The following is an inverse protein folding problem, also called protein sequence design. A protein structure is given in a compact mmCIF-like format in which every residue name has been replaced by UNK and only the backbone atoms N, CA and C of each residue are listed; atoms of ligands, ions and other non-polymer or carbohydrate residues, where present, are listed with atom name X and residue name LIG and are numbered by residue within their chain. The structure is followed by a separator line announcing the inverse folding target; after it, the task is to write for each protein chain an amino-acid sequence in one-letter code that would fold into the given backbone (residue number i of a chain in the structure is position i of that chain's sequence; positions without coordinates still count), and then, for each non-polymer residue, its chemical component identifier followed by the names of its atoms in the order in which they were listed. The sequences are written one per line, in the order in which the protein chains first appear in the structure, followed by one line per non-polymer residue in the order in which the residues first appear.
data_IF_518540251208
#
_entry.id   IF_518540251208
#
_cell.length_a   1.000
_cell.length_b   1.000
_cell.length_c   1.000
_cell.angle_alpha   90.00
_cell.angle_beta   90.00
_cell.angle_gamma   90.00
#
_symmetry.space_group_name_H-M   'P 1'
#
loop_
_entity.id
_entity.type
_entity.pdbx_description
1 polymer ?
#
# COMPACT_ATOMS: atom_id res chain seq x y z
N UNK A 1 4.44 3.81 -5.89
CA UNK A 1 4.44 2.68 -6.80
C UNK A 1 3.79 2.04 -7.60
N UNK A 2 2.78 2.65 -8.84
CA UNK A 2 1.76 2.07 -9.24
C UNK A 2 1.94 0.97 -10.05
N UNK A 3 1.03 -0.31 -10.04
CA UNK A 3 1.01 -2.13 -9.92
C UNK A 3 1.14 -1.75 -12.22
N UNK A 4 2.31 -2.78 -13.06
CA UNK A 4 2.21 -2.67 -14.14
C UNK A 4 1.46 -3.06 -14.90
N UNK A 5 0.41 -4.42 -13.90
CA UNK A 5 -0.32 -5.28 -14.81
C UNK A 5 -1.90 -4.39 -15.35
N UNK A 6 -2.52 -3.20 -14.25
CA UNK A 6 -3.51 -2.19 -14.43
C UNK A 6 -3.14 -0.90 -15.31
N UNK A 7 -1.88 -1.03 -15.32
CA UNK A 7 -0.95 0.40 -16.06
C UNK A 7 0.40 -0.14 -16.61
N UNK A 8 -0.07 -0.75 -17.60
CA UNK A 8 1.44 -1.20 -18.31
C UNK A 8 2.35 -0.16 -18.88
N UNK A 9 3.74 -0.32 -18.74
CA UNK A 9 4.71 1.08 -18.84
C UNK A 9 4.98 1.58 -18.05
N UNK A 10 4.44 1.57 -16.85
CA UNK A 10 4.20 2.35 -15.65
C UNK A 10 5.83 2.00 -15.05
N UNK A 11 7.18 3.54 -15.05
CA UNK A 11 8.53 3.47 -14.41
C UNK A 11 8.45 2.59 -13.55
N UNK A 12 7.37 3.24 -11.97
CA UNK A 12 7.90 2.90 -10.86
C UNK A 12 6.49 1.82 -10.28
N UNK A 13 6.85 0.10 -10.27
CA UNK A 13 6.06 -0.38 -10.05
C UNK A 13 6.27 -1.20 -8.57
N UNK A 14 7.21 -1.13 -7.95
CA UNK A 14 8.16 -1.99 -6.82
C UNK A 14 8.47 -0.84 -6.19
N UNK A 15 8.72 -0.99 -4.81
CA UNK A 15 8.74 -0.36 -3.12
C UNK A 15 10.39 -0.28 -3.62
N UNK A 16 10.94 -1.16 -4.51
CA UNK A 16 13.03 -1.37 -4.69
C UNK A 16 13.07 0.00 -5.69
N UNK A 17 12.29 0.20 -6.48
CA UNK A 17 12.37 1.02 -7.78
C UNK A 17 12.36 2.38 -7.16
N UNK A 18 11.55 2.86 -6.08
CA UNK A 18 11.25 4.10 -5.86
C UNK A 18 12.51 4.64 -4.62
N UNK A 19 12.44 3.12 -3.69
CA UNK A 19 13.90 3.57 -3.06
C UNK A 19 15.41 3.63 -3.75
N UNK A 20 15.47 2.80 -5.09
CA UNK A 20 16.60 3.08 -5.99
C UNK A 20 16.29 5.00 -6.27
N UNK A 21 15.45 5.41 -6.74
CA UNK A 21 15.29 7.15 -7.36
C UNK A 21 15.46 8.02 -5.90
N UNK A 22 15.01 7.51 -4.80
CA UNK A 22 15.33 8.23 -3.45
C UNK A 22 16.82 8.93 -3.72
N UNK A 23 17.43 7.79 -3.40
CA UNK A 23 18.85 7.10 -3.45
C UNK A 23 19.50 8.19 -4.35
N UNK A 24 19.12 7.84 -5.66
CA UNK A 24 19.97 8.48 -6.47
C UNK A 24 19.17 10.32 -6.69
N UNK A 25 18.40 10.86 -6.42
CA UNK A 25 18.41 11.74 -5.94
C UNK A 25 19.39 12.36 -4.94
N UNK A 26 19.50 11.76 -3.86
CA UNK A 26 20.10 12.42 -2.16
C UNK A 26 19.00 12.96 -1.79
N UNK A 27 18.18 13.55 -1.97
CA UNK A 27 17.34 14.40 -1.03
C UNK A 27 16.68 13.81 0.68
N UNK A 28 16.64 14.59 1.74
CA UNK A 28 16.34 14.00 2.44
C UNK A 28 14.64 14.00 2.81
N UNK A 29 13.96 15.14 1.94
CA UNK A 29 12.78 15.28 1.67
C UNK A 29 12.10 14.89 0.49
N UNK A 30 12.27 13.60 -0.13
CA UNK A 30 11.91 12.72 -0.74
C UNK A 30 11.15 11.21 -0.24
N UNK A 31 10.02 10.77 -0.27
CA UNK A 31 9.56 9.54 0.45
C UNK A 31 8.83 9.12 -0.59
N UNK A 32 8.53 7.84 -0.17
CA UNK A 32 8.01 6.30 -1.08
C UNK A 32 6.12 6.76 -0.15
N UNK A 33 4.87 7.01 -0.99
CA UNK A 33 3.74 6.08 -0.94
C UNK A 33 3.79 4.92 -1.15
N UNK A 34 3.38 4.13 -0.12
CA UNK A 34 3.66 2.66 -0.14
C UNK A 34 1.65 2.28 -0.13
N UNK A 35 1.55 1.90 -1.31
CA UNK A 35 -0.01 1.28 -1.52
C UNK A 35 0.07 -0.60 -1.78
N UNK A 36 -0.67 -0.71 -0.28
CA UNK A 36 -0.40 -2.34 -0.71
C UNK A 36 -1.73 -2.95 -1.87
N UNK A 37 -2.16 -2.72 -2.20
CA UNK A 37 -3.12 -2.73 -3.34
C UNK A 37 -1.81 -2.82 -4.92
N UNK A 38 -0.95 -1.85 -5.01
CA UNK A 38 -0.32 -1.97 -6.09
C UNK A 38 0.92 -3.12 -5.62
N UNK A 39 1.12 -3.24 -4.70
CA UNK A 39 2.49 -3.90 -3.83
C UNK A 39 1.53 -5.35 -4.42
N UNK A 40 0.76 -5.94 -4.14
CA UNK A 40 0.26 -7.28 -4.07
C UNK A 40 -0.42 -7.64 -5.50
N UNK A 41 -0.74 -6.54 -6.47
CA UNK A 41 -0.86 -6.95 -7.52
C UNK A 41 0.49 -7.28 -8.52
N UNK A 42 1.66 -6.60 -8.39
CA UNK A 42 3.42 -7.18 -8.60
C UNK A 42 3.52 -8.36 -7.68
N UNK A 43 3.09 -8.94 -7.02
CA UNK A 43 3.00 -9.92 -6.55
C UNK A 43 4.25 -9.80 -5.31
N UNK A 44 4.36 -8.61 -4.34
CA UNK A 44 5.47 -8.32 -3.79
C UNK A 44 5.01 -9.02 -2.41
N UNK A 45 5.98 -9.29 -1.75
CA UNK A 45 5.73 -9.77 -0.21
C UNK A 45 5.65 -8.54 0.48
N UNK A 46 4.35 -7.78 1.26
CA UNK A 46 3.75 -7.01 1.40
C UNK A 46 4.49 -7.07 2.88
N UNK A 47 4.96 -7.73 3.73
CA UNK A 47 5.70 -7.20 4.83
C UNK A 47 6.91 -7.26 5.30
N UNK A 48 7.55 -7.99 4.17
CA UNK A 48 9.70 -7.89 3.55
C UNK A 48 9.68 -6.67 3.17
N UNK A 49 8.68 -6.10 2.07
CA UNK A 49 9.17 -4.67 1.72
C UNK A 49 8.76 -3.94 2.33
N UNK A 50 7.59 -3.28 3.14
CA UNK A 50 6.97 -2.53 4.04
C UNK A 50 8.24 -2.51 5.03
N UNK A 51 8.53 -3.61 5.97
CA UNK A 51 10.01 -3.86 6.19
C UNK A 51 11.52 -3.21 5.87
N UNK A 52 11.75 -3.81 4.79
CA UNK A 52 12.92 -3.11 4.29
C UNK A 52 13.21 -1.57 3.63
N UNK A 53 11.56 -0.95 3.69
CA UNK A 53 11.68 0.19 3.19
C UNK A 53 11.45 1.24 3.90
N UNK A 54 10.59 0.53 5.50
CA UNK A 54 9.94 1.66 6.74
C UNK A 54 10.41 2.86 6.95
N UNK A 55 11.66 3.25 6.85
CA UNK A 55 12.80 4.66 6.80
C UNK A 55 12.10 5.34 5.71
N UNK A 56 12.00 5.32 4.46
CA UNK A 56 11.51 5.68 3.57
C UNK A 56 10.23 6.30 3.52
N UNK A 57 9.12 5.29 4.00
CA UNK A 57 7.69 5.56 3.80
C UNK A 57 7.03 6.60 4.75
N UNK A 58 6.39 7.16 4.26
CA UNK A 58 5.46 8.49 4.49
C UNK A 58 4.17 8.23 4.47
N UNK A 59 3.78 7.88 3.35
CA UNK A 59 2.34 7.40 3.46
C UNK A 59 2.19 5.79 3.18
N UNK A 60 0.85 5.48 3.46
CA UNK A 60 0.37 4.03 2.78
C UNK A 60 -0.83 4.78 2.94
N UNK A 61 -1.40 3.84 1.23
CA UNK A 61 -3.16 3.97 1.12
C UNK A 61 -2.79 2.14 0.68
N UNK A 62 -4.38 1.57 0.59
CA UNK A 62 -5.03 0.39 0.61
C UNK A 62 -6.21 0.30 -0.30
N UNK A 63 -6.17 -0.27 -0.95
CA UNK A 63 -7.25 -1.03 -1.60
C UNK A 63 -7.21 -2.60 -1.90
N UNK A 64 -8.49 -3.52 -1.66
CA UNK A 64 -8.15 -4.93 -2.14
C UNK A 64 -7.86 -5.46 -3.46
N UNK A 65 -7.16 -6.35 -3.31
CA UNK A 65 -6.85 -6.90 -4.77
C UNK A 65 -7.22 -8.28 -4.64
N UNK A 66 -7.70 -8.52 -5.96
CA UNK A 66 -7.29 -8.01 -7.42
C UNK A 66 -8.38 -6.72 -7.81
N UNK A 67 -9.30 -6.93 -7.42
CA UNK A 67 -10.88 -6.39 -7.36
C UNK A 67 -10.85 -4.39 -7.22
N UNK A 68 -10.16 -3.94 -6.68
CA UNK A 68 -9.30 -2.66 -6.13
C UNK A 68 -10.68 -2.01 -5.28
N UNK A 69 -11.56 -2.94 -4.50
CA UNK A 69 -12.53 -2.16 -3.60
C UNK A 69 -12.09 -2.36 -2.28
N UNK A 70 -12.99 -2.59 -1.47
CA UNK A 70 -12.75 -2.12 0.22
C UNK A 70 -11.98 -3.63 0.70
N UNK A 71 -11.60 -3.24 1.69
CA UNK A 71 -11.10 -4.18 2.37
C UNK A 71 -11.54 -5.38 2.68
N UNK A 72 -11.20 -6.36 2.54
CA UNK A 72 -12.20 -8.10 2.96
C UNK A 72 -12.72 -8.36 2.05
N UNK A 73 -12.35 -7.37 0.84
CA UNK A 73 -13.16 -8.20 -0.53
C UNK A 73 -12.50 -9.15 -1.25
N UNK A 74 -10.91 -9.24 -0.77
CA UNK A 74 -9.95 -9.84 -2.05
C UNK A 74 -9.16 -10.78 -0.79
N UNK A 75 -8.05 -10.45 -1.61
CA UNK A 75 -6.88 -12.16 -1.22
C UNK A 75 -5.66 -11.01 0.17
N UNK A 76 -5.83 -9.75 0.25
CA UNK A 76 -4.90 -8.97 1.03
C UNK A 76 -5.23 -9.54 2.39
N UNK A 77 -4.58 -9.90 2.96
CA UNK A 77 -4.31 -10.05 4.95
C UNK A 77 -4.10 -9.06 5.49
N UNK A 78 -5.67 -8.06 5.77
CA UNK A 78 -5.17 -6.72 6.20
C UNK A 78 -4.88 -6.69 7.66
N UNK A 79 -5.51 -7.82 8.48
CA UNK A 79 -5.05 -7.55 9.58
C UNK A 79 -3.35 -8.03 9.91
N UNK A 80 -3.23 -9.04 9.19
CA UNK A 80 -1.65 -9.14 9.11
C UNK A 80 -0.93 -7.89 8.60
N UNK A 81 -0.99 -7.22 7.57
CA UNK A 81 -0.44 -6.03 7.05
C UNK A 81 -0.71 -4.76 8.06
N UNK A 82 -1.74 -4.26 8.69
CA UNK A 82 -1.67 -3.37 9.61
C UNK A 82 -1.09 -4.16 11.14
N UNK A 83 -0.81 -5.24 11.04
CA UNK A 83 0.14 -5.57 12.34
C UNK A 83 1.13 -5.41 12.29
N UNK A 84 1.91 -5.48 10.79
CA UNK A 84 3.36 -5.56 10.29
C UNK A 84 3.59 -3.96 10.46
N UNK A 85 2.45 -2.81 9.59
CA UNK A 85 2.50 -1.19 10.19
C UNK A 85 2.77 -0.65 11.37
N UNK A 86 2.17 -1.44 12.40
CA UNK A 86 2.50 -1.19 14.17
C UNK A 86 3.34 -1.48 14.63
N UNK A 87 4.02 -3.30 13.94
CA UNK A 87 5.12 -3.71 14.59
C UNK A 87 6.43 -2.01 13.74
N UNK A 88 6.61 -2.16 13.01
CA UNK A 88 7.16 -1.09 12.44
C UNK A 88 7.23 0.46 12.93
N UNK A 89 6.54 0.77 13.66
CA UNK A 89 5.89 2.04 14.30
C UNK A 89 5.35 2.76 12.98
N UNK A 90 4.85 2.52 12.71
CA UNK A 90 4.10 3.52 11.29
C UNK A 90 3.12 4.49 12.45
N UNK A 91 3.15 5.73 12.20
CA UNK A 91 1.86 6.63 12.85
C UNK A 91 1.35 7.75 12.10
N UNK A 92 1.80 7.27 10.48
CA UNK A 92 1.00 8.18 9.55
C UNK A 92 -0.64 7.58 9.02
N UNK A 93 -1.12 8.45 7.84
CA UNK A 93 -2.33 7.92 7.90
C UNK A 93 -2.25 6.96 7.09
N UNK A 94 -3.18 5.73 6.76
CA UNK A 94 -3.60 4.56 5.81
C UNK A 94 -4.84 5.52 4.92
N UNK A 95 -4.23 5.94 3.83
CA UNK A 95 -5.37 6.41 2.79
C UNK A 95 -6.37 5.17 2.24
N UNK A 96 -7.18 5.44 1.99
CA UNK A 96 -8.53 4.69 1.52
C UNK A 96 -8.46 4.98 0.14
N UNK A 97 -7.50 4.23 -0.90
CA UNK A 97 -7.92 4.58 -2.49
C UNK A 97 -8.44 3.02 -3.31
N UNK A 98 -9.60 2.64 -3.06
CA UNK A 98 -10.70 1.87 -3.09
C UNK A 98 -11.99 2.37 -4.17
N UNK A 99 -12.66 1.39 -5.04
CA UNK A 99 -13.78 1.63 -5.89
C UNK A 99 -14.72 0.56 -4.99
N UNK A 100 -15.51 1.71 -3.77
CA UNK A 100 -16.22 1.08 -3.20
C UNK A 100 -17.46 0.18 -3.92
N UNK A 101 -17.47 -1.42 -3.78
CA UNK A 101 -18.08 -1.81 -4.40
C UNK A 101 -20.03 -2.19 -4.57
N UNK A 102 -20.31 -1.30 -3.46
CA UNK A 102 -21.72 -1.06 -3.46
C UNK A 102 -21.80 0.63 -2.52
N UNK A 103 -21.26 1.42 -2.90
CA UNK A 103 -20.82 2.75 -2.68
C UNK A 103 -20.20 2.83 -1.44
N UNK A 104 -20.08 4.27 -1.23
CA UNK A 104 -19.04 4.88 -0.41
C UNK A 104 -19.25 4.39 1.25
N UNK A 105 -20.66 4.55 1.65
CA UNK A 105 -21.25 4.27 2.93
C UNK A 105 -21.11 3.08 3.44
N UNK A 106 -21.40 2.19 1.99
CA UNK A 106 -21.53 0.46 2.33
C UNK A 106 -20.31 -0.07 2.82
N UNK A 107 -18.95 0.62 1.44
CA UNK A 107 -17.89 0.35 1.81
C UNK A 107 -16.78 0.56 3.30
N UNK A 108 -17.46 1.22 4.09
CA UNK A 108 -16.78 1.74 5.38
C UNK A 108 -16.71 0.64 5.82
N UNK A 109 -17.89 -0.14 6.16
CA UNK A 109 -18.29 -1.57 7.16
C UNK A 109 -17.08 -1.89 7.74
N UNK A 110 -15.73 -2.23 6.91
CA UNK A 110 -14.58 -3.16 7.40
C UNK A 110 -13.52 -2.16 8.53
N UNK A 111 -13.48 -0.84 8.25
CA UNK A 111 -13.60 -0.02 9.27
C UNK A 111 -13.59 -0.43 10.79
N UNK A 112 -14.71 -1.18 11.58
CA UNK A 112 -15.84 -1.20 12.81
C UNK A 112 -14.74 -2.24 13.36
N UNK A 113 -13.92 -3.00 12.98
CA UNK A 113 -12.71 -4.18 13.57
C UNK A 113 -11.75 -3.54 13.99
N UNK A 114 -11.36 -2.15 13.37
CA UNK A 114 -10.24 -1.02 13.59
C UNK A 114 -10.23 -0.32 14.91
N UNK A 115 -11.56 0.71 15.38
CA UNK A 115 -11.61 1.52 15.77
C UNK A 115 -11.86 1.07 16.88
#
# INVERSE_FOLDING_TARGET
PINDRDMPGFVLNRLSDAAAVIEAVGSDNLFIQADLYHMARMGEDLAGSLEAHRARIAHIQIADSPGRHEPGTGDIDFPAAFAVLDRLGYNGFIGCEYLPASGTEAGLGWMTAYR
#
